data_IF_351502741178
#
_entry.id   IF_351502741178
#
_cell.length_a   1.000
_cell.length_b   1.000
_cell.length_c   1.000
_cell.angle_alpha   90.00
_cell.angle_beta   90.00
_cell.angle_gamma   90.00
#
_symmetry.space_group_name_H-M   'P 1'
#
loop_
_entity.id
_entity.type
_entity.pdbx_description
1 polymer ?
#
# COMPACT_ATOMS: atom_id res chain seq x y z
N UNK A 1 26.59 10.66 4.25
CA UNK A 1 25.26 11.00 4.92
C UNK A 1 25.19 10.21 6.38
N UNK A 2 24.25 10.50 7.30
CA UNK A 2 23.37 9.51 8.34
C UNK A 2 22.11 9.33 7.50
N UNK A 3 21.58 7.59 7.34
CA UNK A 3 20.45 7.15 6.77
C UNK A 3 19.62 6.45 8.32
N UNK A 4 19.43 7.34 8.98
CA UNK A 4 19.03 7.21 10.77
C UNK A 4 17.61 8.53 10.16
N UNK A 5 16.40 6.86 10.33
CA UNK A 5 15.08 7.55 10.13
C UNK A 5 15.03 8.86 11.13
N UNK A 6 13.75 9.70 11.05
CA UNK A 6 13.42 10.61 12.12
C UNK A 6 11.84 10.42 11.88
N UNK A 7 11.01 11.01 12.95
CA UNK A 7 9.46 10.49 12.81
C UNK A 7 9.01 11.59 11.25
N UNK A 8 9.56 12.17 10.96
CA UNK A 8 9.05 13.28 9.96
C UNK A 8 9.71 12.64 8.61
N UNK A 9 9.80 11.44 8.54
CA UNK A 9 9.79 10.36 7.33
C UNK A 9 8.66 9.85 7.50
N UNK A 10 7.70 9.61 8.58
CA UNK A 10 6.30 8.88 8.63
C UNK A 10 6.55 7.71 8.56
N UNK A 11 7.72 7.01 8.47
CA UNK A 11 7.35 5.31 8.75
C UNK A 11 6.68 4.56 9.59
N UNK A 12 5.48 3.96 9.31
CA UNK A 12 4.99 3.18 10.35
C UNK A 12 5.33 1.84 10.07
N UNK A 13 4.64 1.00 11.14
CA UNK A 13 4.85 -0.54 10.83
C UNK A 13 3.43 -1.08 11.93
N UNK A 14 2.96 -2.18 10.97
CA UNK A 14 1.53 -2.44 11.70
C UNK A 14 1.99 -3.31 12.74
N UNK A 15 1.27 -3.93 14.02
CA UNK A 15 1.50 -4.83 14.95
C UNK A 15 1.74 -5.88 14.54
N UNK A 16 0.72 -6.57 14.25
CA UNK A 16 1.31 -8.29 13.24
C UNK A 16 2.36 -8.41 12.45
N UNK A 17 2.95 -7.26 11.87
CA UNK A 17 4.59 -6.97 11.24
C UNK A 17 5.61 -8.20 12.16
N UNK A 18 6.35 -7.06 13.15
CA UNK A 18 7.42 -7.14 13.97
C UNK A 18 6.86 -8.25 14.96
N UNK A 19 5.63 -8.64 15.57
CA UNK A 19 4.89 -9.31 16.25
C UNK A 19 4.46 -11.08 15.54
N UNK A 20 4.63 -10.92 14.44
CA UNK A 20 4.43 -11.99 13.53
C UNK A 20 5.45 -13.49 14.29
N UNK A 21 4.79 -13.90 14.93
CA UNK A 21 5.67 -15.05 15.17
C UNK A 21 5.88 -16.39 14.63
N UNK A 22 6.26 -16.04 12.96
CA UNK A 22 6.89 -17.10 12.73
C UNK A 22 6.12 -18.48 12.47
N UNK A 23 4.71 -18.48 12.43
CA UNK A 23 3.70 -19.77 11.96
C UNK A 23 3.34 -19.55 10.43
N UNK A 24 4.06 -20.79 10.02
CA UNK A 24 3.61 -20.53 8.32
C UNK A 24 2.50 -21.79 7.96
N UNK A 25 2.11 -21.84 7.01
CA UNK A 25 1.20 -22.87 6.89
C UNK A 25 1.73 -24.45 6.84
N UNK A 26 3.35 -24.75 6.93
CA UNK A 26 3.98 -25.72 7.37
C UNK A 26 4.61 -25.93 8.65
N UNK A 27 4.60 -25.21 9.25
CA UNK A 27 5.49 -25.16 10.66
C UNK A 27 4.95 -24.16 11.63
N UNK A 28 5.22 -24.86 13.28
CA UNK A 28 4.34 -23.35 14.40
C UNK A 28 6.10 -22.62 14.15
N UNK A 29 4.67 -21.85 15.40
CA UNK A 29 5.85 -20.57 15.54
C UNK A 29 6.87 -20.77 16.17
N UNK A 30 8.28 -19.93 15.43
CA UNK A 30 9.28 -20.01 16.20
C UNK A 30 9.91 -18.47 17.14
N UNK A 31 8.40 -17.83 17.35
CA UNK A 31 8.64 -16.62 18.52
C UNK A 31 7.78 -16.51 19.68
N UNK A 32 8.25 -16.08 20.24
CA UNK A 32 7.19 -15.91 21.18
C UNK A 32 5.83 -15.18 21.23
N UNK A 33 4.93 -14.40 21.60
CA UNK A 33 3.66 -13.40 20.55
C UNK A 33 5.00 -12.10 21.48
N UNK A 34 4.81 -10.82 20.92
CA UNK A 34 5.21 -9.52 21.32
C UNK A 34 4.09 -9.02 21.81
N UNK A 35 4.24 -8.17 22.96
CA UNK A 35 3.52 -7.46 23.65
C UNK A 35 3.38 -6.16 22.96
N UNK A 36 2.38 -5.59 22.55
CA UNK A 36 2.15 -4.14 21.89
C UNK A 36 2.75 -3.03 22.47
N UNK A 37 2.67 -2.71 23.93
CA UNK A 37 3.12 -1.87 24.15
C UNK A 37 4.98 -1.64 24.21
N UNK A 38 5.28 -3.10 24.57
CA UNK A 38 6.80 -3.49 24.05
C UNK A 38 7.17 -3.52 22.30
N UNK A 39 6.49 -3.22 21.32
CA UNK A 39 6.56 -3.24 20.06
C UNK A 39 6.60 -1.72 19.84
N UNK A 40 5.46 -0.89 20.41
CA UNK A 40 5.48 0.60 20.57
C UNK A 40 6.60 1.15 20.82
N UNK A 41 7.30 1.08 22.49
CA UNK A 41 8.41 1.02 22.42
C UNK A 41 9.96 0.83 21.86
N UNK A 42 10.10 -0.10 21.31
CA UNK A 42 11.11 -0.88 20.39
C UNK A 42 11.14 0.39 18.78
N UNK A 43 9.98 0.35 18.04
CA UNK A 43 9.87 1.08 17.32
C UNK A 43 10.06 2.54 16.73
N UNK A 44 9.41 3.17 18.09
CA UNK A 44 10.14 4.59 18.56
C UNK A 44 11.50 4.54 18.89
N UNK A 45 12.08 3.80 19.31
CA UNK A 45 13.84 3.47 19.62
C UNK A 45 14.38 3.81 18.29
N UNK A 46 13.76 2.96 17.12
CA UNK A 46 14.06 2.72 15.67
C UNK A 46 13.81 3.88 15.13
N UNK A 47 13.43 5.15 15.48
CA UNK A 47 12.95 6.26 14.90
C UNK A 47 11.49 6.24 13.90
N UNK A 48 10.77 5.00 14.42
CA UNK A 48 9.65 4.67 14.14
C UNK A 48 8.21 6.23 13.91
N UNK A 49 7.35 6.83 13.27
CA UNK A 49 6.40 7.92 13.53
C UNK A 49 5.10 7.41 14.38
N UNK A 50 4.41 6.04 14.07
CA UNK A 50 3.54 5.14 14.05
C UNK A 50 3.55 4.03 14.11
N UNK A 51 2.41 3.49 14.74
CA UNK A 51 2.08 1.98 14.19
C UNK A 51 0.83 1.90 13.71
N UNK A 52 0.38 0.55 13.64
CA UNK A 52 -1.51 0.41 13.02
C UNK A 52 -1.53 -1.10 13.64
N UNK A 53 -2.54 -1.01 13.71
CA UNK A 53 -3.00 -2.70 14.30
C UNK A 53 -4.33 -3.29 13.42
N UNK A 54 -4.52 -4.49 13.60
CA UNK A 54 -5.95 -5.13 13.68
C UNK A 54 -6.99 -4.82 14.71
N UNK A 55 -7.92 -4.80 15.24
CA UNK A 55 -8.03 -5.11 16.14
C UNK A 55 -8.00 -6.36 17.11
N UNK A 56 -7.78 -7.40 16.30
CA UNK A 56 -7.73 -8.92 17.03
C UNK A 56 -5.71 -8.72 17.58
N UNK A 57 -5.18 -7.60 17.04
CA UNK A 57 -3.86 -7.87 17.29
C UNK A 57 -3.89 -7.20 18.67
N UNK A 58 -4.28 -6.36 19.23
CA UNK A 58 -4.22 -5.38 20.05
C UNK A 58 -5.22 -6.27 21.53
N UNK A 59 -5.96 -6.65 20.64
CA UNK A 59 -7.59 -6.98 21.94
C UNK A 59 -7.75 -8.26 21.43
N UNK A 60 -7.46 -9.50 22.20
CA UNK A 60 -7.94 -10.77 22.02
C UNK A 60 -8.72 -11.36 21.52
N UNK A 61 -9.54 -11.63 20.73
CA UNK A 61 -10.85 -12.09 20.53
C UNK A 61 -12.06 -12.66 21.50
N UNK A 62 -13.06 -12.32 22.12
CA UNK A 62 -13.51 -12.48 22.81
C UNK A 62 -13.50 -11.67 24.20
N UNK A 63 -12.45 -11.14 24.55
CA UNK A 63 -12.19 -10.37 25.60
C UNK A 63 -13.33 -9.60 26.35
N UNK A 64 -13.77 -9.53 27.59
CA UNK A 64 -14.53 -8.59 28.09
C UNK A 64 -14.27 -7.55 27.85
N UNK A 65 -14.71 -6.48 28.01
CA UNK A 65 -15.13 -5.12 27.91
C UNK A 65 -14.40 -4.52 29.04
N UNK A 66 -14.03 -4.93 30.00
CA UNK A 66 -12.91 -4.82 31.43
C UNK A 66 -11.47 -5.18 30.41
N UNK A 67 -11.20 -6.30 29.86
CA UNK A 67 -10.01 -6.75 29.06
C UNK A 67 -9.55 -5.63 28.37
N UNK A 68 -10.26 -5.66 27.32
CA UNK A 68 -10.54 -4.26 26.34
C UNK A 68 -9.77 -2.88 26.78
N UNK A 69 -10.42 -2.68 27.45
CA UNK A 69 -10.00 -1.20 28.47
C UNK A 69 -8.40 -1.52 28.53
N UNK A 70 -8.37 -2.33 29.49
CA UNK A 70 -7.00 -2.63 30.20
C UNK A 70 -5.89 -2.64 28.87
N UNK A 71 -6.37 -3.47 27.73
CA UNK A 71 -5.61 -3.74 26.81
C UNK A 71 -5.10 -1.92 25.61
N UNK A 72 -6.72 -1.29 25.60
CA UNK A 72 -6.05 0.15 25.02
C UNK A 72 -5.43 1.03 25.78
N UNK A 73 -5.84 0.84 27.40
CA UNK A 73 -5.10 1.64 28.47
C UNK A 73 -3.96 1.50 28.03
N UNK A 74 -2.96 0.39 28.17
CA UNK A 74 -1.50 -0.09 27.90
C UNK A 74 -0.98 0.47 26.67
N UNK A 75 -1.63 0.28 25.73
CA UNK A 75 -1.13 1.04 24.41
C UNK A 75 -1.09 2.39 24.28
N UNK A 76 -2.24 2.80 25.24
CA UNK A 76 -2.12 4.82 25.01
C UNK A 76 -0.99 4.86 26.23
N UNK A 77 -0.50 4.03 27.48
CA UNK A 77 0.20 4.51 27.54
C UNK A 77 2.13 5.14 27.09
N UNK A 78 2.43 3.44 26.68
CA UNK A 78 3.11 3.76 25.44
C UNK A 78 3.48 4.59 24.34
N UNK A 79 2.23 5.18 24.09
CA UNK A 79 2.19 5.73 22.75
C UNK A 79 2.42 7.22 23.38
N UNK A 80 1.57 7.52 24.62
CA UNK A 80 2.35 8.88 25.28
C UNK A 80 3.51 8.71 25.52
N UNK A 81 4.21 8.01 26.07
CA UNK A 81 4.80 7.83 26.58
C UNK A 81 6.25 7.93 25.73
N UNK A 82 6.63 7.43 24.12
CA UNK A 82 7.36 7.61 22.90
C UNK A 82 7.04 9.06 21.94
N UNK A 83 5.21 9.00 22.29
CA UNK A 83 5.12 10.17 21.15
C UNK A 83 4.52 9.81 19.87
N UNK A 84 4.30 8.36 19.64
CA UNK A 84 4.40 7.80 18.36
C UNK A 84 2.62 7.93 18.32
N UNK A 85 2.31 7.98 17.14
CA UNK A 85 0.70 8.18 16.24
C UNK A 85 0.11 6.74 16.38
N UNK A 86 -1.13 6.76 15.97
CA UNK A 86 -2.00 5.78 15.25
C UNK A 86 -2.58 6.50 13.76
N UNK A 87 -1.48 6.41 12.87
CA UNK A 87 -2.12 6.62 11.37
C UNK A 87 -2.96 5.99 11.05
N UNK A 88 -2.70 4.85 11.26
CA UNK A 88 -3.97 3.96 10.45
C UNK A 88 -4.52 3.05 11.52
N UNK A 89 -5.45 2.17 10.94
CA UNK A 89 -5.93 0.93 11.81
C UNK A 89 -6.85 -0.10 11.03
N UNK A 90 -7.28 -0.84 11.07
CA UNK A 90 -7.83 -2.12 10.36
C UNK A 90 -8.60 -3.05 11.43
N UNK A 91 -9.38 -4.16 10.70
CA UNK A 91 -9.87 -5.38 10.95
C UNK A 91 -9.23 -6.55 10.60
N UNK A 92 -9.27 -7.71 11.91
CA UNK A 92 -9.10 -8.75 11.41
C UNK A 92 -10.70 -9.61 10.89
N UNK A 93 -10.72 -9.72 9.78
CA UNK A 93 -12.32 -10.51 9.38
C UNK A 93 -11.60 -11.72 8.95
N UNK A 94 -10.46 -12.08 8.33
CA UNK A 94 -9.97 -13.56 7.80
C UNK A 94 -9.36 -14.35 8.71
N UNK A 95 -9.16 -14.28 10.14
CA UNK A 95 -8.41 -15.20 11.39
C UNK A 95 -9.76 -16.35 11.38
N UNK A 96 -10.51 -15.67 12.44
CA UNK A 96 -11.62 -16.70 12.87
C UNK A 96 -12.47 -17.16 12.00
N UNK A 97 -12.62 -18.64 12.53
CA UNK A 97 -13.24 -19.75 10.91
C UNK A 97 -14.23 -18.83 11.10
N UNK A 98 -15.50 -18.56 11.65
CA UNK A 98 -16.36 -17.62 11.20
C UNK A 98 -16.31 -17.08 9.42
N UNK A 99 -15.46 -16.25 9.33
CA UNK A 99 -14.99 -15.63 8.42
C UNK A 99 -14.50 -16.76 6.66
N UNK A 100 -14.80 -17.77 7.08
CA UNK A 100 -13.81 -18.46 6.01
C UNK A 100 -14.43 -18.85 4.56
N UNK A 101 -15.26 -18.08 4.53
CA UNK A 101 -16.07 -17.70 3.04
C UNK A 101 -16.15 -16.25 2.79
N UNK A 102 -15.16 -15.59 3.44
CA UNK A 102 -15.43 -14.01 3.62
C UNK A 102 -16.22 -13.48 4.78
N UNK A 103 -16.45 -12.26 5.33
CA UNK A 103 -16.68 -11.23 5.74
C UNK A 103 -18.07 -10.50 5.37
N UNK A 104 -17.82 -9.38 4.54
CA UNK A 104 -18.96 -8.50 3.49
C UNK A 104 -19.37 -9.35 2.70
N UNK A 105 -18.76 -10.45 2.25
CA UNK A 105 -19.36 -11.06 0.83
C UNK A 105 -19.76 -12.52 1.53
N UNK A 106 -19.46 -13.32 2.42
CA UNK A 106 -19.68 -14.35 3.49
C UNK A 106 -21.11 -14.42 2.51
N UNK A 107 -21.36 -15.91 2.43
CA UNK A 107 -23.12 -16.50 1.73
C UNK A 107 -23.98 -16.18 3.00
N UNK A 108 -23.73 -16.81 3.86
CA UNK A 108 -23.99 -16.37 4.81
C UNK A 108 -24.18 -15.29 5.85
N UNK A 109 -26.00 -14.45 5.77
CA UNK A 109 -26.08 -13.32 5.97
C UNK A 109 -26.27 -12.53 7.44
N UNK A 110 -25.81 -13.94 8.47
CA UNK A 110 -25.60 -13.21 9.89
C UNK A 110 -24.47 -12.58 9.96
N UNK A 111 -23.19 -13.68 8.69
CA UNK A 111 -21.98 -13.60 8.93
C UNK A 111 -21.53 -11.90 8.60
N UNK A 112 -22.27 -11.79 7.44
CA UNK A 112 -22.26 -10.05 7.14
C UNK A 112 -22.49 -9.54 7.62
N UNK A 113 -23.80 -9.49 8.60
CA UNK A 113 -23.93 -8.26 9.96
C UNK A 113 -22.94 -8.06 10.70
N UNK A 114 -22.57 -9.48 11.17
CA UNK A 114 -21.25 -9.87 12.05
C UNK A 114 -20.13 -8.55 12.20
N UNK A 115 -19.89 -9.05 10.37
CA UNK A 115 -18.30 -8.37 10.12
C UNK A 115 -18.51 -6.73 10.24
N UNK A 116 -19.81 -6.28 10.17
CA UNK A 116 -20.05 -4.86 9.67
C UNK A 116 -20.11 -4.16 11.64
N UNK A 117 -20.77 -5.27 12.51
CA UNK A 117 -20.75 -4.98 13.82
C UNK A 117 -19.38 -4.98 13.90
N UNK A 118 -18.45 -5.74 14.08
CA UNK A 118 -16.94 -5.79 14.16
C UNK A 118 -16.42 -4.91 13.88
N UNK A 119 -16.42 -4.42 12.60
CA UNK A 119 -15.72 -3.04 11.78
C UNK A 119 -15.94 -2.09 12.62
N UNK A 120 -17.38 -1.71 12.61
CA UNK A 120 -17.71 0.15 13.49
C UNK A 120 -17.31 -0.29 14.98
N UNK A 121 -16.90 -1.30 15.70
CA UNK A 121 -16.61 -1.24 16.96
C UNK A 121 -15.03 -0.43 16.94
N UNK A 122 -14.54 -1.09 15.76
CA UNK A 122 -13.03 -1.00 15.83
C UNK A 122 -13.14 0.13 15.16
N UNK A 123 -13.69 1.12 14.27
CA UNK A 123 -13.82 2.58 13.57
C UNK A 123 -13.54 3.10 14.85
N UNK A 124 -14.70 2.89 16.00
CA UNK A 124 -14.84 3.98 17.20
C UNK A 124 -13.63 3.85 17.79
N UNK A 125 -12.80 2.64 18.13
CA UNK A 125 -11.55 2.61 18.60
C UNK A 125 -10.35 3.73 17.33
N UNK A 126 -10.12 3.14 16.69
CA UNK A 126 -9.50 4.13 15.54
C UNK A 126 -9.52 5.60 15.96
N UNK A 127 -10.84 6.12 15.60
CA UNK A 127 -11.06 7.44 16.20
C UNK A 127 -10.53 8.04 17.53
N UNK A 128 -10.80 7.11 18.08
CA UNK A 128 -10.25 7.33 19.74
C UNK A 128 -9.07 7.32 19.81
N UNK A 129 -8.34 7.09 18.91
CA UNK A 129 -6.51 6.95 18.97
C UNK A 129 -6.10 7.66 17.79
N UNK A 130 -7.04 8.46 17.39
CA UNK A 130 -6.99 9.99 16.40
C UNK A 130 -6.28 9.58 14.96
N UNK A 131 -6.67 7.88 14.17
CA UNK A 131 -6.14 7.31 13.03
C UNK A 131 -7.06 7.94 12.18
N UNK A 132 -6.53 8.35 11.03
CA UNK A 132 -7.19 9.24 9.91
C UNK A 132 -7.43 8.46 8.66
N UNK A 133 -7.07 7.18 8.87
CA UNK A 133 -7.35 5.97 7.46
C UNK A 133 -7.67 4.82 8.18
N UNK A 134 -8.65 4.29 7.66
CA UNK A 134 -9.11 2.35 7.68
C UNK A 134 -8.65 1.75 6.93
N UNK A 135 -7.93 0.58 6.78
CA UNK A 135 -7.95 -0.02 5.88
C UNK A 135 -8.91 -0.68 5.78
N UNK A 136 -9.05 -1.41 4.98
CA UNK A 136 -10.14 -2.52 4.38
C UNK A 136 -9.63 -3.84 3.28
N UNK A 137 -8.95 -4.40 4.10
CA UNK A 137 -8.16 -6.29 3.67
C UNK A 137 -9.76 -6.50 3.37
N UNK A 138 -10.12 -7.39 2.30
CA UNK A 138 -10.97 -8.56 1.89
C UNK A 138 -10.24 -9.57 1.75
N UNK A 139 -9.26 -9.87 2.85
CA UNK A 139 -8.50 -11.14 2.64
C UNK A 139 -9.54 -12.68 2.09
N UNK A 140 -10.78 -12.86 2.77
CA UNK A 140 -11.64 -13.69 2.59
C UNK A 140 -12.53 -13.67 1.75
N UNK A 141 -12.65 -12.86 1.21
CA UNK A 141 -14.00 -12.54 -0.06
C UNK A 141 -13.88 -12.74 -1.35
N UNK A 142 -13.82 -14.25 -1.26
CA UNK A 142 -13.52 -14.39 -2.77
C UNK A 142 -14.09 -16.09 -3.14
N UNK A 143 -13.03 -16.87 -3.70
CA UNK A 143 -13.48 -18.48 -3.94
C UNK A 143 -12.53 -19.27 -4.42
N UNK A 144 -12.87 -20.71 -4.13
CA UNK A 144 -11.77 -21.19 -4.68
C UNK A 144 -12.70 -22.21 -6.10
N UNK A 145 -13.49 -21.72 -6.47
CA UNK A 145 -14.27 -22.81 -7.49
C UNK A 145 -15.48 -21.53 -7.84
N UNK A 146 -16.12 -21.66 -9.14
CA UNK A 146 -16.78 -20.86 -10.29
C UNK A 146 -17.96 -20.65 -9.59
N UNK A 147 -18.87 -22.03 -9.29
CA UNK A 147 -19.74 -22.08 -8.81
C UNK A 147 -20.62 -21.78 -7.55
N UNK A 148 -19.33 -21.46 -6.14
CA UNK A 148 -19.61 -20.79 -5.21
C UNK A 148 -19.53 -19.41 -4.98
N UNK A 149 -19.56 -18.41 -5.19
CA UNK A 149 -19.91 -17.07 -5.42
C UNK A 149 -20.57 -16.65 -6.55
N UNK A 150 -21.74 -16.04 -6.40
CA UNK A 150 -22.17 -15.11 -7.57
C UNK A 150 -21.00 -13.51 -7.02
N UNK A 151 -20.86 -13.16 -8.19
CA UNK A 151 -19.74 -12.15 -7.87
C UNK A 151 -20.44 -11.08 -8.28
N UNK A 152 -21.42 -10.94 -8.79
CA UNK A 152 -22.42 -9.20 -8.93
C UNK A 152 -23.23 -9.14 -7.47
N UNK A 153 -23.57 -10.17 -6.90
CA UNK A 153 -24.32 -10.24 -5.95
C UNK A 153 -23.09 -10.22 -4.52
N UNK A 154 -21.93 -10.83 -4.59
CA UNK A 154 -20.93 -10.00 -4.17
C UNK A 154 -20.01 -8.70 -3.88
N UNK A 155 -20.33 -8.07 -5.03
CA UNK A 155 -19.75 -6.96 -5.22
C UNK A 155 -21.16 -5.98 -4.48
N UNK A 156 -22.29 -6.04 -4.56
CA UNK A 156 -23.50 -5.60 -4.37
C UNK A 156 -23.60 -5.58 -2.65
N UNK A 157 -22.95 -6.74 -2.12
CA UNK A 157 -22.81 -6.70 -0.70
C UNK A 157 -21.39 -6.17 -0.09
N UNK A 158 -20.58 -5.66 -0.71
CA UNK A 158 -19.48 -5.27 -0.48
C UNK A 158 -19.85 -3.86 -0.93
N UNK A 159 -20.44 -3.36 -2.04
CA UNK A 159 -21.12 -2.01 -1.83
C UNK A 159 -21.62 -1.19 -0.62
N UNK A 160 -22.81 -2.27 -0.10
CA UNK A 160 -23.52 -1.95 0.85
C UNK A 160 -22.86 -1.82 2.26
N UNK A 161 -22.00 -2.92 2.26
CA UNK A 161 -20.82 -2.88 3.37
C UNK A 161 -20.21 -1.08 3.80
N UNK A 162 -19.83 -1.08 2.51
CA UNK A 162 -18.63 -0.17 2.76
C UNK A 162 -19.88 1.39 2.64
N UNK A 163 -20.58 1.36 1.90
CA UNK A 163 -21.63 2.64 2.23
C UNK A 163 -22.18 2.73 3.84
N UNK A 164 -22.83 1.78 4.43
CA UNK A 164 -22.88 1.19 5.46
C UNK A 164 -22.23 1.98 6.70
N UNK A 165 -20.63 2.05 6.25
CA UNK A 165 -19.30 2.18 7.22
C UNK A 165 -18.85 3.66 6.93
N UNK A 166 -19.26 3.98 5.83
CA UNK A 166 -19.12 5.52 5.32
C UNK A 166 -20.46 6.64 5.57
N UNK A 167 -21.46 5.90 5.82
CA UNK A 167 -22.77 6.63 6.50
C UNK A 167 -22.24 6.67 7.68
N UNK A 168 -21.59 5.42 8.74
CA UNK A 168 -21.54 5.53 10.03
C UNK A 168 -20.43 6.39 10.65
N UNK A 169 -19.07 6.61 9.73
CA UNK A 169 -18.66 7.34 10.11
C UNK A 169 -18.54 8.91 9.75
N UNK A 170 -19.32 9.37 8.65
CA UNK A 170 -20.52 10.53 8.89
C UNK A 170 -20.88 10.70 9.63
N UNK A 171 -21.36 10.10 10.50
CA UNK A 171 -22.71 10.40 11.17
C UNK A 171 -22.27 10.76 12.73
N UNK A 172 -21.06 10.31 13.10
CA UNK A 172 -20.50 9.91 14.00
C UNK A 172 -19.37 11.29 14.13
N UNK A 173 -19.09 12.12 12.90
CA UNK A 173 -17.97 12.94 12.74
C UNK A 173 -17.13 12.63 12.83
N UNK A 174 -16.67 11.30 12.38
CA UNK A 174 -15.29 11.02 12.84
C UNK A 174 -14.59 11.57 11.30
N UNK A 175 -13.19 12.37 11.37
CA UNK A 175 -12.67 12.45 10.19
C UNK A 175 -11.66 11.31 9.47
N UNK A 176 -12.45 10.31 9.60
CA UNK A 176 -11.76 9.05 8.43
C UNK A 176 -11.95 8.97 7.29
N UNK A 177 -10.58 8.74 6.74
CA UNK A 177 -11.28 8.04 5.44
C UNK A 177 -10.86 6.61 5.34
N UNK A 178 -11.48 5.72 4.41
CA UNK A 178 -11.15 4.35 4.01
C UNK A 178 -10.19 3.86 2.95
N UNK A 179 -9.49 2.99 2.93
CA UNK A 179 -8.37 2.54 1.96
C UNK A 179 -8.40 1.34 1.60
N UNK A 180 -9.14 1.13 0.64
CA UNK A 180 -9.31 -0.67 0.16
C UNK A 180 -7.78 -1.06 -0.15
N UNK A 181 -7.94 -2.45 -0.11
CA UNK A 181 -6.28 -3.43 -0.38
C UNK A 181 -6.60 -4.44 -1.01
N UNK A 182 -6.41 -4.24 -2.27
CA UNK A 182 -6.40 -5.10 -3.35
C UNK A 182 -5.29 -6.68 -3.09
N UNK A 183 -5.80 -8.05 -3.17
CA UNK A 183 -4.64 -8.48 -3.58
C UNK A 183 -5.21 -9.68 -4.13
N UNK A 184 -4.48 -10.18 -5.02
CA UNK A 184 -5.15 -11.04 -6.16
C UNK A 184 -5.71 -12.78 -6.12
N UNK A 185 -4.76 -13.24 -4.79
CA UNK A 185 -5.33 -14.42 -4.21
C UNK A 185 -4.43 -14.57 -2.89
N UNK A 186 -4.60 -15.24 -2.19
CA UNK A 186 -4.18 -16.20 -1.20
C UNK A 186 -4.46 -15.41 0.33
N UNK A 187 -5.57 -15.61 1.39
CA UNK A 187 -5.43 -16.97 1.53
C UNK A 187 -7.04 -17.61 0.21
N UNK A 188 -7.76 -16.83 -0.36
CA UNK A 188 -8.67 -17.78 -1.44
C UNK A 188 -7.79 -17.79 -2.67
N UNK A 189 -8.42 -18.68 -3.46
CA UNK A 189 -8.07 -18.81 -4.91
C UNK A 189 -7.78 -17.47 -5.64
N UNK A 190 -9.06 -17.16 -5.40
CA UNK A 190 -9.03 -16.01 -6.36
C UNK A 190 -9.87 -14.68 -5.09
N UNK A 191 -9.28 -13.77 -5.33
CA UNK A 191 -10.21 -12.91 -4.15
C UNK A 191 -10.85 -11.63 -5.03
N UNK A 192 -11.65 -10.94 -4.51
CA UNK A 192 -12.56 -9.82 -5.12
C UNK A 192 -11.72 -8.76 -5.32
N UNK A 193 -12.06 -7.88 -6.00
CA UNK A 193 -10.84 -6.70 -6.35
C UNK A 193 -9.43 -6.62 -6.48
N UNK A 194 -8.89 -7.80 -7.31
CA UNK A 194 -7.44 -8.46 -7.15
C UNK A 194 -6.45 -7.81 -7.27
N UNK A 195 -6.45 -6.32 -7.85
CA UNK A 195 -5.69 -5.72 -8.46
C UNK A 195 -5.77 -4.29 -7.77
N UNK A 196 -5.06 -3.09 -8.05
CA UNK A 196 -5.39 -1.83 -7.55
C UNK A 196 -6.42 -1.07 -8.72
N UNK A 197 -6.67 -1.48 -10.44
CA UNK A 197 -7.34 -1.24 -11.17
C UNK A 197 -8.70 -1.79 -10.57
N UNK A 198 -9.11 -2.58 -9.70
CA UNK A 198 -10.43 -3.05 -9.71
C UNK A 198 -11.22 -2.21 -8.57
N UNK A 199 -9.99 -1.94 -7.16
CA UNK A 199 -10.50 -1.39 -6.61
C UNK A 199 -10.53 -0.13 -7.02
N UNK A 200 -10.09 0.75 -7.57
CA UNK A 200 -10.25 2.13 -7.98
C UNK A 200 -11.57 1.93 -8.90
N UNK A 201 -11.68 0.83 -9.62
CA UNK A 201 -13.19 0.89 -10.40
C UNK A 201 -14.20 0.65 -9.46
N UNK A 202 -14.45 -0.01 -8.72
CA UNK A 202 -15.24 -0.67 -7.46
C UNK A 202 -15.60 0.68 -6.77
N UNK A 203 -14.94 1.47 -6.39
CA UNK A 203 -14.84 2.75 -5.41
C UNK A 203 -15.33 3.36 -6.32
N UNK A 204 -15.50 4.10 -7.60
CA UNK A 204 -16.57 4.89 -8.15
C UNK A 204 -17.70 4.69 -8.13
N UNK A 205 -18.27 3.35 -7.41
CA UNK A 205 -19.76 2.86 -7.79
C UNK A 205 -20.39 3.56 -6.36
N UNK A 206 -19.42 3.67 -5.28
CA UNK A 206 -19.76 4.15 -3.50
C UNK A 206 -20.90 5.25 -3.93
N UNK A 207 -21.91 5.71 -2.51
CA UNK A 207 -22.57 6.82 -2.57
C UNK A 207 -21.42 8.32 -2.09
N UNK A 208 -20.58 7.72 -1.58
CA UNK A 208 -19.46 8.49 -1.14
C UNK A 208 -18.50 8.49 -1.88
N UNK A 209 -17.88 8.24 -2.76
CA UNK A 209 -16.65 7.76 -3.24
C UNK A 209 -15.66 8.28 -3.26
N UNK A 210 -15.71 9.78 -2.69
CA UNK A 210 -14.87 10.81 -1.82
C UNK A 210 -13.90 10.60 -1.14
N UNK A 211 -14.62 9.70 -0.12
CA UNK A 211 -14.07 9.24 0.88
C UNK A 211 -13.44 7.65 1.00
N UNK A 212 -13.39 7.37 -0.49
CA UNK A 212 -12.26 6.15 -0.20
C UNK A 212 -11.46 6.21 -1.43
N UNK A 213 -10.50 5.38 -0.78
CA UNK A 213 -9.22 5.32 -2.08
C UNK A 213 -8.70 3.44 -1.95
N UNK A 214 -7.31 3.67 -2.07
CA UNK A 214 -6.86 2.71 -2.05
C UNK A 214 -5.77 2.35 -1.37
N UNK A 215 -5.23 1.46 -0.41
CA UNK A 215 -4.05 0.94 0.06
C UNK A 215 -3.21 0.04 -0.53
N UNK A 216 -2.27 0.42 -1.04
CA UNK A 216 -2.04 -0.98 -2.60
C UNK A 216 -0.72 -1.28 -2.07
N UNK A 217 -0.31 -2.94 -1.61
CA UNK A 217 0.69 -3.55 -1.54
C UNK A 217 1.59 -3.82 -2.25
N UNK A 218 2.88 -3.67 -2.38
CA UNK A 218 4.48 -3.70 -3.06
C UNK A 218 3.74 -5.40 -3.54
N UNK A 219 4.19 -6.07 -2.76
CA UNK A 219 3.91 -7.65 -3.05
C UNK A 219 2.68 -8.05 -4.06
N UNK A 220 1.36 -7.59 -3.47
CA UNK A 220 0.18 -8.17 -3.80
C UNK A 220 -0.06 -8.23 -5.55
N UNK A 221 0.63 -6.65 -6.20
CA UNK A 221 0.67 -6.50 -7.69
C UNK A 221 1.72 -7.43 -8.26
N UNK A 222 2.88 -7.22 -7.56
CA UNK A 222 4.16 -8.32 -7.70
C UNK A 222 3.39 -9.83 -7.96
N UNK A 223 2.35 -10.35 -7.13
CA UNK A 223 2.10 -11.38 -7.01
C UNK A 223 1.08 -11.97 -8.71
N UNK A 224 0.80 -10.39 -8.94
CA UNK A 224 0.11 -10.60 -10.16
C UNK A 224 1.17 -10.34 -11.73
N UNK A 225 2.56 -10.22 -11.40
CA UNK A 225 3.21 -10.26 -12.10
C UNK A 225 3.15 -8.55 -12.94
N UNK A 226 2.55 -7.47 -11.76
CA UNK A 226 2.17 -6.40 -12.39
C UNK A 226 3.26 -5.53 -12.25
N UNK A 227 2.98 -4.53 -12.79
CA UNK A 227 4.47 -3.27 -12.27
C UNK A 227 3.78 -2.49 -11.08
N UNK A 228 4.21 -2.56 -9.79
CA UNK A 228 3.49 -1.55 -9.02
C UNK A 228 3.83 -0.02 -8.87
N UNK A 229 4.72 0.34 -9.53
CA UNK A 229 5.18 1.96 -9.33
C UNK A 229 3.95 2.05 -10.36
N UNK A 230 3.78 1.60 -11.75
CA UNK A 230 2.66 2.13 -12.61
C UNK A 230 1.27 1.99 -12.06
N UNK A 231 1.01 1.13 -11.19
CA UNK A 231 -0.27 0.98 -10.24
C UNK A 231 -0.39 1.94 -9.51
N UNK A 232 0.43 2.59 -8.60
CA UNK A 232 0.55 3.57 -8.05
C UNK A 232 0.44 4.76 -8.19
N UNK A 233 1.08 5.29 -9.49
CA UNK A 233 1.00 6.01 -10.62
C UNK A 233 -0.37 6.76 -10.69
N UNK A 234 -1.12 5.61 -11.24
CA UNK A 234 -2.48 5.29 -11.70
C UNK A 234 -3.49 6.12 -10.59
N UNK A 235 -3.43 5.35 -9.67
CA UNK A 235 -3.67 5.53 -8.20
C UNK A 235 -3.92 7.13 -7.80
N UNK A 236 -2.35 7.76 -7.73
CA UNK A 236 -2.48 9.32 -7.51
C UNK A 236 -2.85 9.88 -8.93
N UNK A 237 -2.72 9.47 -10.14
CA UNK A 237 -3.17 10.39 -11.07
C UNK A 237 -4.94 10.68 -10.59
N UNK A 238 -5.90 9.22 -10.52
CA UNK A 238 -7.06 9.26 -9.78
C UNK A 238 -6.94 10.19 -8.76
N UNK A 239 -6.37 10.57 -8.10
CA UNK A 239 -6.05 11.20 -6.14
C UNK A 239 -6.83 10.36 -5.26
N UNK A 240 -6.49 8.65 -5.59
CA UNK A 240 -6.67 7.83 -4.16
C UNK A 240 -6.08 7.02 -3.69
N UNK A 241 -4.48 7.69 -4.04
CA UNK A 241 -3.75 6.74 -3.14
C UNK A 241 -3.90 7.62 -1.64
N UNK A 242 -4.28 6.68 -0.90
CA UNK A 242 -4.88 7.59 0.53
C UNK A 242 -4.17 6.85 1.77
N UNK A 243 -3.34 5.55 1.39
CA UNK A 243 -2.33 4.98 2.38
C UNK A 243 -1.63 3.91 1.19
N UNK A 244 -0.66 2.83 1.81
CA UNK A 244 0.03 2.66 0.91
C UNK A 244 0.90 1.25 1.74
N UNK A 245 1.24 0.18 1.41
CA UNK A 245 2.09 -0.71 1.96
C UNK A 245 3.17 -1.25 1.71
N UNK A 246 4.36 -0.88 1.63
CA UNK A 246 5.97 -1.27 1.79
C UNK A 246 6.37 -2.67 2.13
N UNK A 247 6.17 -3.77 1.14
CA UNK A 247 7.47 -4.67 1.58
C UNK A 247 8.08 -5.28 0.06
N UNK A 248 8.43 -6.60 0.45
CA UNK A 248 9.25 -7.30 -0.62
C UNK A 248 8.62 -8.55 -1.17
N UNK A 249 8.36 -8.92 -2.59
CA UNK A 249 7.65 -10.23 -3.51
C UNK A 249 8.94 -10.82 -4.90
N UNK A 250 9.39 -11.58 -4.71
CA UNK A 250 10.32 -12.11 -5.72
C UNK A 250 9.35 -13.17 -6.81
N UNK A 251 8.58 -12.02 -7.83
CA UNK A 251 7.19 -13.00 -8.44
C UNK A 251 6.39 -13.57 -8.23
N UNK A 252 5.52 -13.88 -9.09
CA UNK A 252 4.28 -14.77 -8.83
C UNK A 252 4.57 -16.18 -8.23
N UNK A 253 4.06 -16.21 -6.82
CA UNK A 253 4.07 -16.99 -5.77
C UNK A 253 3.34 -16.44 -4.63
N UNK A 254 3.42 -17.72 -3.48
CA UNK A 254 2.80 -16.92 -2.29
C UNK A 254 3.49 -15.59 -1.62
N UNK A 255 2.81 -15.47 -1.29
CA UNK A 255 2.92 -13.70 -0.32
C UNK A 255 3.96 -13.90 0.33
N UNK A 256 5.30 -13.54 -0.40
CA UNK A 256 6.58 -13.41 1.20
C UNK A 256 6.58 -12.37 2.21
N UNK A 257 5.91 -11.51 1.67
CA UNK A 257 6.53 -10.27 3.17
C UNK A 257 7.81 -9.90 3.09
N UNK A 258 8.53 -9.62 2.35
CA UNK A 258 9.92 -9.59 2.72
C UNK A 258 9.66 -8.32 2.89
N UNK A 259 10.89 -7.36 3.73
CA UNK A 259 11.77 -6.37 4.39
C UNK A 259 11.51 -5.51 2.96
N UNK A 260 11.05 -4.33 2.99
CA UNK A 260 11.16 -3.52 1.65
C UNK A 260 12.26 -3.36 1.38
N UNK A 261 12.83 -3.02 -0.36
CA UNK A 261 13.73 -3.43 -1.10
C UNK A 261 14.75 -4.39 -1.19
N UNK A 262 13.78 -6.17 -0.24
CA UNK A 262 13.46 -6.69 -1.01
C UNK A 262 12.88 -7.51 -1.95
N UNK A 263 13.56 -8.38 -2.65
CA UNK A 263 12.77 -8.92 -3.64
C UNK A 263 13.14 -8.05 -5.21
N UNK A 264 12.29 -7.27 -5.72
CA UNK A 264 12.12 -6.42 -7.02
C UNK A 264 13.20 -4.93 -6.51
N UNK A 265 14.39 -5.23 -6.57
CA UNK A 265 14.86 -3.71 -6.34
C UNK A 265 14.84 -2.68 -7.26
N UNK A 266 14.71 -2.66 -8.40
CA UNK A 266 14.55 -1.78 -9.30
C UNK A 266 13.35 -1.24 -9.18
N UNK A 267 12.04 -2.33 -9.08
CA UNK A 267 10.70 -1.70 -8.81
C UNK A 267 10.89 -0.56 -7.52
N UNK A 268 11.68 -0.98 -6.45
CA UNK A 268 11.81 0.00 -5.07
C UNK A 268 12.42 0.83 -5.69
N UNK A 269 13.26 1.07 -6.54
CA UNK A 269 13.80 2.36 -6.56
C UNK A 269 12.78 3.22 -7.18
N UNK A 270 11.60 2.95 -8.21
CA UNK A 270 11.12 3.65 -9.10
C UNK A 270 9.42 3.97 -8.22
N UNK A 271 9.33 2.99 -7.49
CA UNK A 271 8.03 3.41 -6.11
C UNK A 271 8.59 4.47 -5.61
N UNK A 272 9.89 4.86 -4.60
CA UNK A 272 10.37 5.56 -4.00
C UNK A 272 10.98 7.18 -5.05
N UNK A 273 11.58 7.16 -6.02
CA UNK A 273 11.21 8.35 -6.95
C UNK A 273 10.17 8.74 -7.25
N UNK A 274 8.82 8.09 -7.63
CA UNK A 274 7.71 8.26 -7.74
C UNK A 274 6.91 9.11 -6.32
N UNK A 275 7.47 8.18 -5.40
CA UNK A 275 6.33 9.11 -3.79
C UNK A 275 7.25 10.19 -3.76
N UNK A 276 7.80 10.46 -3.81
CA UNK A 276 9.23 11.63 -3.43
C UNK A 276 8.88 12.86 -4.48
N UNK A 277 8.78 12.56 -5.78
CA UNK A 277 8.58 13.14 -7.21
C UNK A 277 6.80 13.76 -7.18
N UNK A 278 5.89 12.75 -6.54
CA UNK A 278 4.21 13.28 -6.55
C UNK A 278 4.10 14.19 -5.65
N UNK A 279 5.06 13.97 -3.99
CA UNK A 279 4.97 15.16 -3.11
C UNK A 279 3.49 13.93 -2.31
N UNK A 280 3.82 12.47 -2.53
CA UNK A 280 2.74 12.00 -1.51
C UNK A 280 3.14 11.96 -0.19
N UNK A 281 2.70 12.83 1.03
CA UNK A 281 2.47 13.11 2.15
C UNK A 281 1.76 11.85 3.40
N UNK A 282 1.49 11.08 3.10
CA UNK A 282 0.94 9.78 3.68
C UNK A 282 2.14 9.20 4.69
N UNK A 283 1.37 8.12 5.35
CA UNK A 283 2.42 7.38 6.14
C UNK A 283 3.25 6.55 5.13
N UNK A 284 4.70 5.66 5.39
CA UNK A 284 5.55 5.04 4.36
C UNK A 284 5.50 3.72 5.15
N UNK A 285 4.13 3.00 5.45
CA UNK A 285 3.72 2.34 6.06
C UNK A 285 4.69 0.81 5.11
N UNK A 286 4.58 -0.02 6.66
CA UNK A 286 5.93 -1.59 5.88
C UNK A 286 5.05 -2.46 6.72
N UNK A 287 4.02 -3.18 5.97
CA UNK A 287 3.40 -4.47 6.01
C UNK A 287 4.13 -5.74 5.47
N UNK A 288 5.24 -5.98 6.63
CA UNK A 288 6.31 -7.33 6.07
C UNK A 288 6.38 -8.01 7.15
N UNK A 289 7.02 -9.21 7.03
CA UNK A 289 7.10 -10.32 7.96
C UNK A 289 8.39 -10.73 8.25
N UNK A 290 9.21 -10.34 9.20
CA UNK A 290 10.75 -10.80 9.50
C UNK A 290 10.35 -12.39 9.86
N UNK A 291 11.51 -12.76 8.55
CA UNK A 291 11.30 -14.14 8.13
C UNK A 291 11.43 -15.35 9.50
N UNK A 292 10.92 -16.45 8.94
CA UNK A 292 10.70 -17.31 10.22
C UNK A 292 11.96 -18.15 11.04
N UNK A 293 13.06 -17.69 10.38
CA UNK A 293 14.62 -18.03 11.13
C UNK A 293 14.73 -17.37 11.73
N UNK A 294 14.55 -15.92 11.87
CA UNK A 294 15.08 -14.92 12.79
C UNK A 294 14.42 -15.05 14.13
N UNK A 295 15.54 -15.22 14.94
CA UNK A 295 14.92 -14.79 16.77
C UNK A 295 14.58 -13.55 16.60
N UNK A 296 14.44 -12.83 18.04
CA UNK A 296 13.98 -10.92 18.32
C UNK A 296 14.69 -10.50 17.97
N UNK A 297 16.02 -10.10 17.77
CA UNK A 297 17.35 -9.68 17.52
C UNK A 297 17.24 -9.42 15.65
N UNK A 298 17.12 -10.65 15.27
CA UNK A 298 16.37 -10.38 13.77
C UNK A 298 15.34 -10.02 13.01
N UNK A 299 14.31 -10.02 13.67
CA UNK A 299 13.05 -9.20 13.86
C UNK A 299 13.67 -7.45 13.88
N UNK A 300 14.04 -6.72 14.70
CA UNK A 300 14.51 -5.62 15.12
C UNK A 300 15.68 -4.85 13.75
N UNK A 301 16.07 -6.35 13.16
CA UNK A 301 17.06 -5.42 12.61
C UNK A 301 16.21 -5.61 11.29
N UNK A 302 15.56 -6.72 10.49
CA UNK A 302 14.63 -6.29 9.58
C UNK A 302 13.61 -5.10 9.16
N UNK A 303 13.19 -4.64 10.80
CA UNK A 303 12.27 -3.80 11.04
C UNK A 303 13.31 -1.52 10.59
N UNK A 304 14.49 -2.26 11.42
CA UNK A 304 15.26 -1.07 10.73
C UNK A 304 16.27 -1.08 9.01
N UNK A 305 15.93 -2.34 8.86
CA UNK A 305 16.14 -2.41 7.20
C UNK A 305 15.26 -2.09 6.06
N UNK A 306 14.01 -2.00 6.74
CA UNK A 306 13.11 -1.20 5.51
C UNK A 306 13.35 0.08 5.89
N UNK A 307 13.20 0.88 6.53
CA UNK A 307 13.43 2.47 6.67
C UNK A 307 14.49 2.29 6.19
N UNK A 308 15.96 2.00 6.60
CA UNK A 308 17.19 2.32 6.01
C UNK A 308 17.08 2.11 4.54
N UNK A 309 16.79 1.27 3.61
CA UNK A 309 16.36 0.87 2.52
C UNK A 309 15.91 1.69 1.78
N UNK A 310 14.49 2.29 2.18
CA UNK A 310 14.03 3.30 1.48
C UNK A 310 14.99 4.77 1.66
N UNK A 311 15.86 4.87 2.72
CA UNK A 311 16.26 5.83 2.90
C UNK A 311 17.70 6.17 1.92
N UNK A 312 17.90 5.28 1.84
CA UNK A 312 19.22 5.11 0.61
C UNK A 312 18.26 5.55 -0.77
N UNK A 313 17.25 4.35 -0.92
CA UNK A 313 16.72 5.13 -3.00
C UNK A 313 15.87 6.52 -2.26
N UNK A 314 15.74 7.01 -1.22
CA UNK A 314 15.36 8.66 -1.72
C UNK A 314 16.60 9.37 -2.44
N UNK A 315 17.79 8.86 -1.24
CA UNK A 315 18.93 9.69 -1.91
C UNK A 315 19.45 9.24 -3.02
N UNK A 316 19.47 7.97 -3.29
CA UNK A 316 19.70 7.76 -5.08
C UNK A 316 18.80 8.54 -5.66
N UNK A 317 17.37 8.55 -5.67
CA UNK A 317 16.12 9.08 -6.74
C UNK A 317 16.38 10.79 -6.76
N UNK A 318 16.99 10.95 -5.57
CA UNK A 318 17.46 12.60 -5.71
C UNK A 318 18.82 13.10 -6.35
N UNK A 319 19.31 11.73 -6.62
CA UNK A 319 20.93 12.07 -7.47
C UNK A 319 19.91 11.67 -8.55
N UNK A 320 19.65 11.02 -9.34
CA UNK A 320 19.04 10.70 -10.46
C UNK A 320 18.41 11.60 -11.04
N UNK A 321 17.22 12.23 -10.36
CA UNK A 321 16.82 13.72 -10.78
C UNK A 321 17.70 14.72 -10.75
N UNK A 322 18.40 14.79 -10.20
CA UNK A 322 19.38 16.36 -9.75
C UNK A 322 20.59 16.16 -11.30
N UNK A 323 20.82 15.47 -11.43
CA UNK A 323 22.12 14.77 -12.69
C UNK A 323 21.84 15.69 -13.68
N UNK A 324 22.60 16.63 -14.29
CA UNK A 324 22.19 17.22 -15.62
C UNK A 324 22.31 16.09 -16.80
N UNK A 325 23.38 15.31 -16.85
CA UNK A 325 23.00 13.98 -17.61
C UNK A 325 21.57 13.54 -17.89
N UNK A 326 21.01 12.87 -16.60
CA UNK A 326 20.00 12.54 -16.97
C UNK A 326 19.12 13.81 -17.17
N UNK A 327 18.81 14.60 -16.86
CA UNK A 327 18.38 15.84 -17.25
C UNK A 327 18.27 16.04 -18.60
N UNK A 328 19.57 15.70 -19.67
CA UNK A 328 19.83 15.57 -20.82
C UNK A 328 19.30 14.23 -21.18
N UNK A 329 19.27 13.34 -20.99
CA UNK A 329 19.04 12.13 -21.38
C UNK A 329 17.14 11.99 -21.43
N UNK A 330 16.41 12.16 -20.24
CA UNK A 330 14.73 12.81 -20.38
C UNK A 330 14.63 13.82 -21.11
N UNK A 331 15.00 14.76 -21.71
CA UNK A 331 14.64 15.68 -23.13
C UNK A 331 15.11 14.70 -24.57
N UNK A 332 16.51 13.84 -24.56
CA UNK A 332 16.65 13.21 -25.78
C UNK A 332 15.46 11.86 -25.37
N UNK A 333 15.43 11.79 -24.33
CA UNK A 333 13.90 10.63 -24.68
C UNK A 333 12.74 11.13 -24.68
N UNK A 334 12.39 12.48 -24.81
CA UNK A 334 11.23 13.18 -25.41
C UNK A 334 10.25 13.22 -24.07
N UNK A 335 10.36 12.77 -22.94
CA UNK A 335 9.35 12.90 -21.84
C UNK A 335 8.72 14.57 -21.13
N UNK A 336 9.53 15.51 -21.90
CA UNK A 336 8.78 16.52 -21.55
C UNK A 336 8.23 17.02 -23.02
N UNK A 337 8.18 16.25 -23.81
CA UNK A 337 7.11 16.21 -25.05
C UNK A 337 5.74 15.45 -24.49
N UNK A 338 6.02 14.39 -23.70
CA UNK A 338 4.65 13.40 -23.15
C UNK A 338 3.88 14.34 -22.28
N UNK A 339 4.51 15.10 -21.41
CA UNK A 339 3.57 16.43 -20.67
C UNK A 339 2.87 17.67 -21.22
N UNK A 340 3.32 17.68 -22.59
CA UNK A 340 2.39 18.60 -23.57
C UNK A 340 1.37 17.80 -23.73
N UNK A 341 0.03 18.43 -23.71
CA UNK A 341 -1.44 18.33 -24.58
C UNK A 341 -1.03 18.10 -26.07
N UNK A 342 -1.71 16.93 -26.58
CA UNK A 342 -1.21 16.13 -28.18
C UNK A 342 -2.27 17.44 -28.70
N UNK A 343 -3.37 18.20 -28.55
CA UNK A 343 -4.07 19.35 -28.63
C UNK A 343 -3.66 20.70 -28.71
N UNK A 344 -3.42 21.52 -29.44
CA UNK A 344 -2.92 23.01 -29.33
C UNK A 344 -4.11 23.39 -28.33
N UNK A 345 -3.83 24.79 -28.01
CA UNK A 345 -5.35 25.36 -26.95
C UNK A 345 -6.22 25.69 -27.56
N UNK A 346 -7.10 25.86 -27.81
CA UNK A 346 -8.42 25.49 -28.52
C UNK A 346 -8.54 24.88 -29.91
N UNK A 347 -7.67 24.27 -30.04
CA UNK A 347 -7.84 22.65 -31.02
C UNK A 347 -8.46 22.30 -30.95
N UNK A 348 -9.93 21.81 -31.95
CA UNK A 348 -11.05 21.28 -32.09
C UNK A 348 -10.73 19.98 -33.01
N UNK A 349 -11.57 18.47 -32.62
CA UNK A 349 -11.50 17.71 -33.68
C UNK A 349 -11.20 18.31 -35.01
N UNK A 350 -12.36 19.14 -35.85
CA UNK A 350 -12.27 19.15 -37.24
C UNK A 350 -11.02 20.49 -37.27
N UNK A 351 -10.31 20.83 -36.60
CA UNK A 351 -9.30 21.16 -37.08
C UNK A 351 -8.53 20.58 -37.06
N UNK A 352 -7.75 19.38 -36.14
CA UNK A 352 -7.07 18.19 -36.31
C UNK A 352 -7.59 17.27 -37.27
N UNK A 353 -8.35 17.32 -38.09
CA UNK A 353 -8.70 16.61 -39.01
C UNK A 353 -8.60 17.19 -40.50
N UNK A 354 -7.97 18.91 -40.60
CA UNK A 354 -8.24 19.43 -41.23
C UNK A 354 -6.23 19.61 -41.40
N UNK A 355 -5.67 19.37 -40.16
CA UNK A 355 -4.21 19.39 -39.98
C UNK A 355 -3.39 18.22 -40.87
N UNK A 356 -3.05 19.10 -42.33
CA UNK A 356 -2.29 17.63 -43.26
C UNK A 356 -0.98 17.30 -42.40
N UNK A 357 -0.41 18.17 -41.40
CA UNK A 357 0.78 17.83 -41.07
C UNK A 357 0.67 16.59 -39.99
N UNK A 358 -0.70 16.06 -39.49
CA UNK A 358 -0.72 15.28 -38.13
C UNK A 358 -1.00 14.20 -39.22
N UNK A 359 -1.39 14.11 -40.19
CA UNK A 359 -1.87 13.07 -41.55
C UNK A 359 -1.33 12.97 -42.64
N UNK A 360 -1.79 13.53 -43.45
CA UNK A 360 -1.34 13.26 -45.28
C UNK A 360 -0.01 13.57 -45.47
N UNK A 361 0.48 14.74 -45.02
CA UNK A 361 1.81 15.12 -45.41
C UNK A 361 2.46 14.43 -43.90
N UNK A 362 2.33 13.65 -42.96
CA UNK A 362 3.07 13.22 -41.94
C UNK A 362 3.82 11.88 -42.33
N UNK A 363 5.08 12.46 -42.70
CA UNK A 363 6.63 11.39 -42.78
C UNK A 363 6.57 10.26 -41.50
N UNK A 364 5.82 9.04 -41.73
CA UNK A 364 5.99 8.32 -40.80
C UNK A 364 7.13 7.25 -40.74
N UNK A 365 7.91 7.34 -42.00
CA UNK A 365 8.96 6.87 -41.95
C UNK A 365 9.88 7.54 -41.30
N UNK A 366 10.58 8.36 -41.87
CA UNK A 366 11.09 9.48 -40.89
C UNK A 366 10.97 9.80 -39.67
N UNK A 367 9.66 9.13 -39.10
CA UNK A 367 9.42 9.67 -37.80
C UNK A 367 9.62 7.96 -37.53
N UNK A 368 9.52 6.81 -37.51
CA UNK A 368 9.83 5.77 -36.85
C UNK A 368 11.07 5.54 -37.04
N UNK A 369 12.16 6.05 -37.51
CA UNK A 369 13.68 6.22 -37.78
C UNK A 369 14.34 6.86 -36.37
N UNK A 370 13.39 7.41 -36.34
CA UNK A 370 13.61 8.09 -34.19
C UNK A 370 14.27 7.43 -33.03
N UNK A 371 15.10 6.78 -33.13
CA UNK A 371 15.49 6.17 -32.07
C UNK A 371 15.08 6.83 -30.29
N UNK A 372 14.34 5.95 -29.55
CA UNK A 372 14.26 7.28 -28.14
C UNK A 372 14.90 6.74 -26.80
N UNK A 373 16.23 6.27 -27.08
CA UNK A 373 17.55 6.33 -25.83
C UNK A 373 16.83 6.11 -24.56
N UNK A 374 16.23 5.42 -24.62
CA UNK A 374 15.37 4.75 -23.58
C UNK A 374 16.66 3.61 -22.63
N UNK A 375 17.41 3.00 -22.96
CA UNK A 375 18.54 2.01 -22.75
C UNK A 375 19.70 3.27 -22.18
N UNK A 376 19.44 3.99 -22.94
CA UNK A 376 20.85 4.89 -22.35
C UNK A 376 20.58 5.86 -20.86
N UNK A 377 18.85 6.14 -21.07
CA UNK A 377 18.51 6.78 -19.91
C UNK A 377 18.48 5.68 -18.32
N UNK A 378 17.84 4.59 -18.73
CA UNK A 378 17.75 3.02 -17.62
C UNK A 378 19.08 3.19 -17.43
N UNK A 379 19.78 3.07 -18.33
CA UNK A 379 21.51 2.55 -17.82
C UNK A 379 22.09 3.83 -16.79
N UNK A 380 21.36 5.05 -16.53
CA UNK A 380 22.05 6.21 -15.72
C UNK A 380 21.31 6.08 -14.31
N UNK A 381 20.26 5.44 -14.78
CA UNK A 381 19.49 5.11 -13.63
C UNK A 381 19.96 4.27 -12.32
N UNK A 382 20.28 2.95 -13.52
CA UNK A 382 20.88 1.78 -12.65
C UNK A 382 22.55 2.16 -12.55
N UNK A 383 23.06 3.00 -12.60
CA UNK A 383 24.33 3.58 -12.06
C UNK A 383 24.39 4.48 -10.91
N UNK A 384 22.95 5.44 -11.07
CA UNK A 384 22.66 6.15 -9.73
C UNK A 384 22.27 5.20 -8.29
N UNK A 385 21.45 3.89 -8.96
CA UNK A 385 21.18 3.21 -8.07
C UNK A 385 22.44 2.49 -7.23
N UNK A 386 23.05 2.12 -8.22
CA UNK A 386 24.21 1.21 -7.45
C UNK A 386 25.48 1.96 -6.81
N UNK A 387 25.39 3.38 -7.10
CA UNK A 387 26.47 4.81 -6.96
C UNK A 387 27.63 4.29 -7.47
N UNK A 388 27.75 4.82 -8.44
CA UNK A 388 28.64 3.92 -9.30
C UNK A 388 28.97 5.19 -10.40
N UNK A 389 27.79 6.65 -10.33
CA UNK A 389 27.96 7.87 -10.87
C UNK A 389 28.84 8.86 -9.85
N UNK A 390 29.54 9.72 -10.17
CA UNK A 390 30.30 10.57 -10.02
C UNK A 390 29.85 11.79 -9.60
N UNK A 391 29.75 12.43 -8.94
CA UNK A 391 29.64 13.98 -9.33
C UNK A 391 30.52 14.84 -10.22
N UNK A 392 30.14 14.72 -11.83
CA UNK A 392 31.05 15.45 -12.79
C UNK A 392 31.22 14.02 -13.90
N UNK A 393 30.87 12.98 -13.86
CA UNK A 393 30.62 12.03 -14.97
C UNK A 393 29.45 12.36 -16.02
#
# INVERSE_FOLDING_TARGET
MSYEPQPADKFSFGLWTVGWQGRDPFGDATRAPLDPAEAVHRLAALGAYGVTFHDDDLIPFGASDTERDAHVKRLRQALDATGMTVPMATTNLFTHPVFKDGAFTANDRDVRRFALRKTMRNIDLAAELGARTYVAWGGREGAESGAAKDVRAALDRMKEAFDLLAQYVTEQGYELRFAVEPKPNEPRGDILLPTVGHALAFIERLERPELFGVNPEVGHEQMAGLNYPHGIAQALWAGKLFHLDLNGQSGIKYDQDLRFGAGDLRSAFWTVDLLESSGYDGPRHFDFKPPRTEDIDGVWASAAGCMRNYLILRERAAAFRADPAVQEALRASRLDQLSRPTLDAGETPSALLADRTAYEDFDAAAAAGRGMAFERLDQLAMDHLLGVRTPGD
#
